data_IF_431577743147
#
_entry.id   IF_431577743147
#
_cell.length_a   1.000
_cell.length_b   1.000
_cell.length_c   1.000
_cell.angle_alpha   90.00
_cell.angle_beta   90.00
_cell.angle_gamma   90.00
#
_symmetry.space_group_name_H-M   'P 1'
#
loop_
_entity.id
_entity.type
_entity.pdbx_description
1 polymer ?
#
# COMPACT_ATOMS: atom_id res chain seq x y z
N UNK A 1 -2.73 -43.79 -7.63
CA UNK A 1 -1.99 -42.35 -7.86
C UNK A 1 -2.77 -41.24 -7.10
N UNK A 2 -2.51 -41.21 -6.20
CA UNK A 2 -3.13 -40.49 -5.38
C UNK A 2 -2.48 -38.49 -5.54
N UNK A 3 -3.53 -38.04 -6.48
CA UNK A 3 -3.15 -36.57 -6.31
C UNK A 3 -2.65 -36.20 -5.46
N UNK A 4 -1.51 -35.69 -4.97
CA UNK A 4 -0.71 -34.69 -4.03
C UNK A 4 -1.66 -33.80 -3.61
N UNK A 5 -2.51 -33.23 -2.73
CA UNK A 5 -3.39 -32.18 -2.59
C UNK A 5 -2.49 -31.16 -1.91
N UNK A 6 -1.21 -31.42 -1.73
CA UNK A 6 0.12 -30.40 -1.61
C UNK A 6 0.30 -29.32 -2.84
N UNK A 7 -0.10 -29.78 -4.34
CA UNK A 7 0.37 -29.11 -5.56
C UNK A 7 -0.98 -27.62 -6.06
N UNK A 8 -1.68 -27.95 -5.39
CA UNK A 8 -2.67 -26.94 -5.15
C UNK A 8 -2.53 -25.39 -4.39
N UNK A 9 -1.99 -25.85 -3.50
CA UNK A 9 -1.77 -24.40 -2.24
C UNK A 9 -0.59 -23.36 -3.02
N UNK A 10 -0.12 -23.68 -4.04
CA UNK A 10 1.54 -23.51 -4.72
C UNK A 10 1.07 -22.12 -5.73
N UNK A 11 -0.09 -21.89 -6.28
CA UNK A 11 -0.75 -21.61 -7.33
C UNK A 11 -1.38 -20.36 -7.42
N UNK A 12 -1.40 -20.13 -5.57
CA UNK A 12 -2.09 -18.56 -5.52
C UNK A 12 -0.89 -18.02 -4.95
N UNK A 13 0.10 -17.62 -5.49
CA UNK A 13 1.08 -16.53 -5.26
C UNK A 13 0.18 -15.37 -4.89
N UNK A 14 -0.94 -15.23 -4.54
CA UNK A 14 -1.32 -13.76 -4.29
C UNK A 14 -0.75 -12.63 -4.18
N UNK A 15 -0.37 -12.18 -5.72
CA UNK A 15 0.11 -10.95 -6.19
C UNK A 15 -0.53 -10.02 -5.33
N UNK A 16 -0.66 -9.29 -4.40
CA UNK A 16 -1.49 -8.15 -3.86
C UNK A 16 -1.28 -7.05 -4.72
N UNK A 17 -1.70 -6.42 -5.10
CA UNK A 17 -2.06 -5.22 -6.25
C UNK A 17 -0.75 -4.31 -5.35
N UNK A 18 0.21 -3.64 -6.00
CA UNK A 18 0.77 -2.78 -5.68
C UNK A 18 0.16 -1.37 -6.23
N UNK A 19 0.07 -0.94 -4.71
CA UNK A 19 -0.64 0.26 -4.45
C UNK A 19 0.35 1.64 -4.54
N UNK A 20 0.63 2.48 -5.86
CA UNK A 20 1.47 3.66 -6.13
C UNK A 20 0.77 4.70 -5.12
N UNK A 21 1.28 5.21 -4.29
CA UNK A 21 0.88 6.25 -3.44
C UNK A 21 1.77 7.41 -3.80
N UNK A 22 1.61 8.58 -3.23
CA UNK A 22 2.17 10.72 -3.37
C UNK A 22 1.72 10.97 -2.34
N UNK A 23 2.93 10.79 -1.03
CA UNK A 23 2.60 11.03 -0.31
C UNK A 23 3.14 12.89 0.43
N UNK A 24 2.34 13.56 0.28
CA UNK A 24 3.06 14.92 1.76
C UNK A 24 2.98 15.30 3.19
N UNK A 25 3.78 15.22 3.81
CA UNK A 25 3.81 15.32 5.04
C UNK A 25 3.68 16.49 5.81
N UNK A 26 3.68 16.49 7.06
CA UNK A 26 3.40 17.45 7.66
C UNK A 26 2.06 18.49 7.44
N UNK A 27 0.87 17.89 7.14
CA UNK A 27 -0.88 17.89 7.14
C UNK A 27 -0.83 18.49 8.50
N UNK A 28 -1.99 19.22 8.20
CA UNK A 28 -3.07 19.38 9.50
C UNK A 28 -3.48 18.15 10.47
N UNK A 29 -4.07 17.00 8.84
CA UNK A 29 -4.34 15.57 9.45
C UNK A 29 -4.09 14.58 8.45
N UNK A 30 -4.22 13.44 8.15
CA UNK A 30 -3.65 12.79 7.21
C UNK A 30 -4.96 12.18 6.29
N UNK A 31 -5.38 12.41 4.63
CA UNK A 31 -6.53 11.75 4.34
C UNK A 31 -6.13 11.99 2.91
N UNK A 32 -7.07 10.87 2.02
CA UNK A 32 -6.33 10.34 0.48
C UNK A 32 -7.24 12.21 0.30
N UNK A 33 -6.21 13.27 -0.59
CA UNK A 33 -6.48 14.03 -1.28
C UNK A 33 -6.77 14.00 -2.61
N UNK A 34 -7.10 12.79 -3.44
CA UNK A 34 -7.05 13.00 -4.87
C UNK A 34 -6.45 11.41 -5.10
N UNK A 35 -7.51 10.63 -6.14
CA UNK A 35 -6.98 9.73 -6.89
C UNK A 35 -6.34 10.39 -8.34
N UNK A 36 -5.62 10.00 -8.98
CA UNK A 36 -5.06 10.06 -10.26
C UNK A 36 -5.43 9.16 -11.01
N UNK A 37 -5.53 9.48 -12.15
CA UNK A 37 -5.68 8.96 -13.74
C UNK A 37 -4.78 7.67 -13.84
N UNK A 38 -3.51 7.94 -13.27
CA UNK A 38 -2.63 6.49 -13.58
C UNK A 38 -2.87 5.56 -12.75
N UNK A 39 -3.93 5.93 -11.55
CA UNK A 39 -4.73 4.54 -10.45
C UNK A 39 -4.01 5.03 -9.59
N UNK A 40 -2.70 6.12 -8.70
CA UNK A 40 -2.29 6.33 -7.45
C UNK A 40 -3.20 7.15 -7.12
N UNK A 41 -2.38 7.02 -5.99
CA UNK A 41 -3.31 8.33 -4.55
C UNK A 41 -2.30 9.34 -4.54
N UNK A 42 -2.72 10.80 -4.32
CA UNK A 42 -2.22 11.58 -3.58
C UNK A 42 -2.55 11.43 -1.88
N UNK A 43 -2.20 11.64 -0.81
CA UNK A 43 -2.07 11.50 0.66
C UNK A 43 -1.59 12.36 1.43
N UNK A 44 -2.21 13.20 2.03
CA UNK A 44 -1.48 13.90 2.97
C UNK A 44 -1.86 13.07 4.60
N UNK A 45 -0.02 13.37 5.15
CA UNK A 45 0.06 12.96 6.38
C UNK A 45 0.14 13.76 7.12
N UNK A 46 -0.19 13.74 8.53
CA UNK A 46 -0.07 14.80 9.68
C UNK A 46 1.24 14.48 10.08
N UNK A 47 1.75 12.93 10.05
CA UNK A 47 2.88 13.05 10.61
C UNK A 47 4.51 13.40 10.04
N UNK A 48 4.99 13.90 10.78
CA UNK A 48 6.48 14.51 9.68
C UNK A 48 7.56 13.72 9.67
N UNK A 49 8.23 13.60 8.28
CA UNK A 49 8.61 12.34 7.85
C UNK A 49 9.98 12.13 8.52
N UNK A 50 10.53 12.38 9.37
CA UNK A 50 11.62 12.17 10.33
C UNK A 50 11.31 10.92 11.04
N UNK A 51 12.43 10.21 11.31
CA UNK A 51 12.74 8.87 11.97
C UNK A 51 11.78 7.59 11.53
N UNK A 52 11.12 7.85 10.15
CA UNK A 52 10.27 7.17 9.66
C UNK A 52 8.86 6.98 10.22
N UNK A 53 8.75 8.48 10.86
CA UNK A 53 6.77 8.35 11.35
C UNK A 53 5.82 8.57 10.14
N UNK A 54 6.05 9.03 9.48
CA UNK A 54 5.10 9.50 8.42
C UNK A 54 5.17 7.89 7.33
N UNK A 55 5.90 6.94 7.44
CA UNK A 55 5.94 5.70 6.71
C UNK A 55 5.29 4.30 7.60
N UNK A 56 5.13 4.50 9.51
CA UNK A 56 4.79 3.98 10.28
C UNK A 56 2.62 4.40 10.14
N UNK A 57 2.31 5.54 9.75
CA UNK A 57 1.21 5.95 9.86
C UNK A 57 0.52 5.51 8.55
N UNK A 58 1.16 5.17 7.34
CA UNK A 58 0.93 4.61 6.04
C UNK A 58 0.50 3.15 6.28
#
# INVERSE_FOLDING_TARGET
MIPNTDQHFIDELITLPILHIRVKTGAPKTEITEKLDDGSYKISVASPPENGRANTEI
#
